data_IF_141986678574
#
_entry.id   IF_141986678574
#
_cell.length_a   1.000
_cell.length_b   1.000
_cell.length_c   1.000
_cell.angle_alpha   90.00
_cell.angle_beta   90.00
_cell.angle_gamma   90.00
#
_symmetry.space_group_name_H-M   'P 1'
#
loop_
_entity.id
_entity.type
_entity.pdbx_description
1 polymer ?
#
# COMPACT_ATOMS: atom_id res chain seq x y z
N UNK A 1 -5.81 -17.60 3.52
CA UNK A 1 -5.79 -16.79 1.98
C UNK A 1 -5.45 -15.58 2.27
N UNK A 2 -4.43 -15.07 1.45
CA UNK A 2 -3.64 -13.94 2.01
C UNK A 2 -3.82 -12.90 0.58
N UNK A 3 -4.55 -12.25 0.86
CA UNK A 3 -4.40 -10.80 -0.81
C UNK A 3 -3.17 -11.03 -1.11
N UNK A 4 -3.01 -11.13 -2.12
CA UNK A 4 -1.69 -10.46 -2.79
C UNK A 4 -1.41 -9.15 -2.84
N UNK A 5 -1.19 -8.95 -1.62
CA UNK A 5 -1.04 -7.25 -1.60
C UNK A 5 0.76 -6.81 -1.90
N UNK A 6 0.88 -6.37 -2.76
CA UNK A 6 1.99 -5.91 -3.14
C UNK A 6 3.11 -4.92 -1.98
N UNK A 7 2.31 -3.97 -1.16
CA UNK A 7 2.70 -3.08 -0.75
C UNK A 7 1.86 -2.98 0.60
N UNK A 8 2.65 -2.95 1.95
CA UNK A 8 2.03 -2.28 2.85
C UNK A 8 2.65 -1.50 3.85
N UNK A 9 1.87 -0.81 4.72
CA UNK A 9 2.11 0.65 5.20
C UNK A 9 1.80 0.86 6.41
N UNK A 10 2.42 0.63 7.45
CA UNK A 10 2.66 0.31 8.85
C UNK A 10 2.24 2.12 9.10
N UNK A 11 1.28 3.19 9.64
CA UNK A 11 1.27 4.26 10.12
C UNK A 11 1.19 4.84 11.78
N UNK A 12 2.17 4.60 12.04
CA UNK A 12 2.11 4.89 13.91
C UNK A 12 2.30 6.67 14.09
N UNK A 13 2.54 7.06 15.40
CA UNK A 13 2.90 8.00 15.98
C UNK A 13 4.04 8.78 15.42
N UNK A 14 5.38 7.79 15.17
CA UNK A 14 6.55 7.69 14.67
C UNK A 14 6.38 7.86 13.22
N UNK A 15 6.13 7.55 12.05
CA UNK A 15 5.70 7.82 11.14
C UNK A 15 5.24 9.06 10.60
N UNK A 16 4.27 9.64 11.58
CA UNK A 16 3.28 10.88 11.31
C UNK A 16 4.07 11.89 12.21
N UNK A 17 5.13 11.36 12.53
CA UNK A 17 5.99 12.60 13.67
C UNK A 17 7.23 13.11 12.25
N UNK A 18 7.90 11.87 11.94
CA UNK A 18 9.24 11.92 11.23
C UNK A 18 8.72 11.95 9.47
N UNK A 19 7.89 12.10 8.81
CA UNK A 19 6.93 12.08 7.83
C UNK A 19 7.51 11.37 6.84
N UNK A 20 8.27 9.89 7.07
CA UNK A 20 8.54 8.55 6.32
C UNK A 20 7.59 7.48 6.71
N UNK A 21 7.18 6.90 5.48
CA UNK A 21 6.38 5.97 6.15
C UNK A 21 7.34 4.59 5.51
N UNK A 22 6.82 3.89 6.71
CA UNK A 22 7.93 2.46 6.57
C UNK A 22 6.93 1.18 6.04
N UNK A 23 7.28 1.35 4.39
CA UNK A 23 6.17 0.59 3.43
C UNK A 23 7.51 -0.79 3.38
N UNK A 24 6.52 -2.08 3.36
CA UNK A 24 6.52 -3.82 3.32
C UNK A 24 6.33 -3.63 2.07
N UNK A 25 7.90 -4.14 0.86
CA UNK A 25 7.10 -4.48 -0.23
C UNK A 25 7.28 -6.01 -0.05
N UNK A 26 6.21 -6.44 -0.79
CA UNK A 26 5.88 -8.05 -0.39
C UNK A 26 7.61 -8.67 -2.20
N UNK A 27 7.74 -8.16 -2.83
CA UNK A 27 7.89 -8.70 -3.89
C UNK A 27 9.64 -8.58 -3.86
N UNK A 28 10.41 -8.08 -3.08
CA UNK A 28 11.39 -7.54 -2.27
C UNK A 28 11.83 -7.88 -0.46
N UNK A 29 10.76 -8.64 0.17
CA UNK A 29 10.64 -9.10 1.71
C UNK A 29 10.90 -8.04 2.05
N UNK A 30 11.39 -7.14 1.89
CA UNK A 30 11.71 -6.02 2.66
C UNK A 30 11.32 -4.80 3.13
N UNK A 31 11.57 -4.19 4.24
CA UNK A 31 10.84 -3.05 4.48
C UNK A 31 11.81 -1.58 4.56
N UNK A 32 10.99 -0.73 3.43
CA UNK A 32 11.72 0.37 3.39
C UNK A 32 11.19 1.72 4.27
N UNK A 33 11.87 2.17 4.59
CA UNK A 33 11.27 3.94 5.06
C UNK A 33 11.22 4.19 3.95
N UNK A 34 10.34 5.07 3.12
CA UNK A 34 10.23 6.41 2.26
C UNK A 34 9.25 7.05 2.56
N UNK A 35 9.48 7.85 1.57
CA UNK A 35 8.56 9.57 1.89
C UNK A 35 6.71 9.26 1.01
N UNK A 36 6.16 9.76 1.47
CA UNK A 36 4.99 9.25 0.49
C UNK A 36 4.88 9.79 -0.58
N UNK A 37 5.66 10.42 -1.21
CA UNK A 37 5.67 10.90 -2.50
C UNK A 37 6.60 9.96 -3.65
N UNK A 38 7.69 9.39 -2.80
CA UNK A 38 8.30 8.48 -3.35
C UNK A 38 7.66 6.80 -3.41
N UNK A 39 6.62 6.82 -2.31
CA UNK A 39 5.63 5.68 -2.98
C UNK A 39 5.23 5.95 -3.91
N UNK A 40 4.01 7.14 -4.53
CA UNK A 40 3.31 7.40 -5.17
C UNK A 40 3.98 7.35 -6.78
N UNK A 41 5.74 7.79 -6.45
CA UNK A 41 6.08 7.84 -7.75
C UNK A 41 6.52 5.74 -8.59
N UNK A 42 6.78 5.65 -7.32
CA UNK A 42 6.80 4.17 -7.75
C UNK A 42 5.70 3.16 -8.06
N UNK A 43 4.78 3.63 -7.50
CA UNK A 43 3.64 2.73 -7.80
C UNK A 43 2.77 3.30 -9.15
N UNK A 44 3.33 4.79 -9.06
CA UNK A 44 2.99 5.03 -10.82
C UNK A 44 3.96 4.23 -11.86
N UNK A 45 5.18 4.36 -11.52
CA UNK A 45 5.61 4.14 -12.63
C UNK A 45 5.53 2.07 -12.84
N UNK A 46 5.70 1.38 -12.13
CA UNK A 46 4.78 -0.08 -11.81
C UNK A 46 3.13 -0.28 -12.19
N UNK A 47 2.87 1.23 -12.33
CA UNK A 47 0.97 1.18 -12.97
C UNK A 47 1.35 1.44 -14.33
N UNK A 48 1.86 2.33 -14.83
CA UNK A 48 2.55 2.88 -16.28
C UNK A 48 1.15 2.82 -17.02
N UNK A 49 1.02 2.08 -17.96
CA UNK A 49 0.36 2.34 -19.16
C UNK A 49 -1.03 1.22 -18.61
N UNK A 50 -1.12 0.92 -17.34
CA UNK A 50 -2.31 -0.23 -16.89
C UNK A 50 -3.61 0.50 -16.82
N UNK A 51 -4.95 -0.01 -17.37
CA UNK A 51 -5.96 0.72 -16.89
C UNK A 51 -6.45 0.68 -15.46
N UNK A 52 -6.32 1.69 -14.51
CA UNK A 52 -6.45 2.01 -14.01
C UNK A 52 -8.58 1.35 -13.28
N UNK A 53 -8.17 -0.07 -12.66
CA UNK A 53 -9.60 -0.45 -12.30
C UNK A 53 -10.23 0.14 -11.61
N UNK A 54 -10.68 0.60 -11.04
CA UNK A 54 -11.72 0.95 -9.27
C UNK A 54 -11.85 0.04 -8.86
N UNK A 55 -11.36 0.08 -7.85
CA UNK A 55 -12.08 -1.45 -6.81
C UNK A 55 -13.01 -1.67 -6.93
N UNK A 56 -13.66 -2.51 -6.87
CA UNK A 56 -15.00 -3.35 -7.23
C UNK A 56 -15.67 -3.03 -5.88
N UNK A 57 -14.98 -3.50 -4.69
CA UNK A 57 -15.06 -3.43 -2.82
C UNK A 57 -14.94 -2.07 -2.39
N UNK A 58 -15.08 -2.36 -1.70
CA UNK A 58 -15.04 -0.69 -0.43
C UNK A 58 -13.57 -0.46 -0.30
N UNK A 59 -13.33 0.72 0.13
CA UNK A 59 -12.16 1.17 0.09
C UNK A 59 -11.37 0.51 1.80
N UNK A 60 -12.31 0.27 2.76
CA UNK A 60 -11.95 0.18 3.71
C UNK A 60 -12.64 -1.60 3.86
N UNK A 61 -11.30 -1.78 3.97
CA UNK A 61 -11.58 -3.93 4.69
C UNK A 61 -12.39 -3.63 5.82
N UNK A 62 -13.11 -2.80 6.83
CA UNK A 62 -14.07 -2.82 7.38
C UNK A 62 -15.54 -2.90 6.97
N UNK A 63 -15.68 -2.19 5.84
CA UNK A 63 -16.77 -2.05 5.42
C UNK A 63 -16.48 -3.34 4.01
N UNK A 64 -16.04 -4.52 3.72
CA UNK A 64 -16.14 -5.32 3.13
C UNK A 64 -16.94 -6.66 3.59
N UNK A 65 -18.16 -7.18 3.19
CA UNK A 65 -18.99 -8.36 3.63
C UNK A 65 -17.49 -9.36 3.94
N UNK A 66 -18.16 -9.45 4.96
CA UNK A 66 -16.99 -10.80 5.54
C UNK A 66 -17.59 -12.01 5.58
N UNK A 67 -17.44 -13.01 4.48
CA UNK A 67 -17.58 -14.45 4.29
C UNK A 67 -17.15 -14.78 5.33
N UNK A 68 -18.10 -15.49 6.53
CA UNK A 68 -17.63 -16.31 7.32
C UNK A 68 -18.18 -17.82 6.74
#
# INVERSE_FOLDING_TARGET
ETEWIPYIVVYGEKEKTSGTLSVRIRSEDKIMAMKPEDLIAKIREETGDKPFKKLPLPKLLSRRPAFR
#
